data_IF_206580180673
#
_entry.id   IF_206580180673
#
_cell.length_a   1.000
_cell.length_b   1.000
_cell.length_c   1.000
_cell.angle_alpha   90.00
_cell.angle_beta   90.00
_cell.angle_gamma   90.00
#
_symmetry.space_group_name_H-M   'P 1'
#
loop_
_entity.id
_entity.type
_entity.pdbx_description
1 polymer ?
#
# COMPACT_ATOMS: atom_id res chain seq x y z
N UNK A 1 -14.07 10.29 19.84
CA UNK A 1 -14.18 8.78 19.36
C UNK A 1 -12.95 8.26 19.80
N UNK A 2 -12.84 6.82 19.85
CA UNK A 2 -11.21 6.66 20.16
C UNK A 2 -9.96 6.86 18.98
N UNK A 3 -8.78 7.14 19.06
CA UNK A 3 -8.01 7.88 17.96
C UNK A 3 -7.58 6.32 17.72
N UNK A 4 -6.90 5.54 16.61
CA UNK A 4 -6.50 5.23 15.98
C UNK A 4 -4.63 6.09 16.20
N UNK A 5 -3.73 5.05 16.67
CA UNK A 5 -2.50 5.55 17.22
C UNK A 5 -1.71 5.41 15.60
N UNK A 6 -1.00 6.28 16.04
CA UNK A 6 0.16 6.93 14.26
C UNK A 6 1.61 6.97 14.61
N UNK A 7 2.20 6.15 13.33
CA UNK A 7 3.46 6.36 13.60
C UNK A 7 4.37 7.09 12.60
N UNK A 8 5.35 7.58 12.56
CA UNK A 8 6.42 8.37 11.95
C UNK A 8 7.09 7.13 10.68
N UNK A 9 6.64 7.88 9.18
CA UNK A 9 7.60 7.18 8.46
C UNK A 9 7.56 7.61 7.28
N UNK A 10 9.31 7.64 7.16
CA UNK A 10 10.31 8.11 6.12
C UNK A 10 9.95 9.69 7.00
N UNK A 11 10.28 10.69 5.79
CA UNK A 11 11.21 12.00 6.19
C UNK A 11 9.75 12.83 6.64
N UNK A 12 8.12 12.17 6.52
CA UNK A 12 6.69 12.62 6.51
C UNK A 12 6.58 13.46 7.65
N UNK A 13 6.07 15.06 7.73
CA UNK A 13 5.79 15.75 8.71
C UNK A 13 4.49 15.07 9.12
N UNK A 14 3.48 14.34 8.54
CA UNK A 14 2.39 13.71 9.07
C UNK A 14 2.20 12.38 9.42
N UNK A 15 1.92 11.80 10.83
CA UNK A 15 2.31 10.47 11.22
C UNK A 15 1.28 9.32 10.37
N UNK A 16 1.84 8.25 9.93
CA UNK A 16 0.37 7.35 9.61
C UNK A 16 -0.14 6.34 10.14
N UNK A 17 -1.66 6.62 10.39
CA UNK A 17 -2.50 5.63 11.40
C UNK A 17 -1.68 3.94 11.22
N UNK A 18 -1.88 3.64 12.48
CA UNK A 18 -1.55 1.78 12.64
C UNK A 18 -2.35 0.97 11.97
N UNK A 19 -3.82 1.37 11.78
CA UNK A 19 -4.17 0.81 11.34
C UNK A 19 -5.17 1.14 9.85
N UNK A 20 -4.51 0.39 8.82
CA UNK A 20 -5.86 1.18 7.81
C UNK A 20 -6.66 -0.38 7.26
N UNK A 21 -7.18 0.31 6.23
CA UNK A 21 -8.54 -0.86 5.59
C UNK A 21 -7.87 -0.64 4.03
N UNK A 22 -7.94 -1.90 3.55
CA UNK A 22 -7.59 -2.22 1.80
C UNK A 22 -8.65 -1.99 1.52
N UNK A 23 -8.64 -1.40 0.24
CA UNK A 23 -9.46 -1.30 -0.88
C UNK A 23 -9.46 -2.04 -1.98
N UNK A 24 -9.16 -3.97 -1.57
CA UNK A 24 -9.31 -4.63 -3.08
C UNK A 24 -10.52 -5.95 -2.61
N UNK A 25 -11.30 -6.10 -2.83
CA UNK A 25 -12.78 -6.42 -1.88
C UNK A 25 -12.52 -7.59 -3.00
N UNK A 26 -12.40 -9.27 -2.78
CA UNK A 26 -12.59 -10.05 -3.19
C UNK A 26 -13.55 -10.92 -2.92
N UNK A 27 -14.39 -11.89 -3.75
CA UNK A 27 -14.61 -11.03 -5.01
C UNK A 27 -15.14 -9.81 -5.35
N UNK A 28 -14.87 -9.18 -6.79
CA UNK A 28 -15.14 -7.52 -6.86
C UNK A 28 -16.14 -7.47 -6.01
N UNK A 29 -16.52 -6.28 -5.84
CA UNK A 29 -18.27 -6.05 -5.22
C UNK A 29 -18.31 -4.39 -6.09
N UNK A 30 -19.36 -3.89 -6.09
CA UNK A 30 -19.61 -2.54 -6.66
C UNK A 30 -19.23 -0.89 -6.17
N UNK A 31 -18.96 -0.19 -6.86
CA UNK A 31 -18.92 0.74 -6.49
C UNK A 31 -19.39 2.15 -4.77
N UNK A 32 -20.65 1.20 -4.67
CA UNK A 32 -21.48 1.72 -3.47
C UNK A 32 -21.27 0.60 -1.98
N UNK A 33 -21.28 -0.54 -2.68
CA UNK A 33 -20.66 -1.37 -1.39
C UNK A 33 -19.18 -0.37 -1.16
N UNK A 34 -18.22 -0.36 -1.44
CA UNK A 34 -17.05 -0.20 -1.29
C UNK A 34 -17.24 1.24 -0.67
N UNK A 35 -17.54 2.18 -1.79
CA UNK A 35 -17.84 3.46 -0.96
C UNK A 35 -18.33 3.59 0.45
N UNK A 36 -19.53 3.04 0.58
CA UNK A 36 -20.35 2.41 2.08
C UNK A 36 -19.51 1.82 3.12
N UNK A 37 -18.78 1.46 2.90
CA UNK A 37 -17.64 0.63 3.58
C UNK A 37 -16.38 1.83 3.85
N UNK A 38 -15.66 2.40 3.35
CA UNK A 38 -14.89 3.98 3.38
C UNK A 38 -15.65 4.62 3.97
N UNK A 39 -17.00 5.03 4.30
CA UNK A 39 -17.60 6.23 4.72
C UNK A 39 -17.88 5.09 6.53
N UNK A 40 -17.99 4.28 6.53
CA UNK A 40 -18.15 3.18 7.65
C UNK A 40 -17.27 3.51 8.42
N UNK A 41 -15.73 3.15 7.65
CA UNK A 41 -14.68 3.49 8.39
C UNK A 41 -14.31 4.41 8.86
N UNK A 42 -14.14 5.40 8.21
CA UNK A 42 -14.68 6.96 8.88
C UNK A 42 -14.73 7.11 10.11
N UNK A 43 -16.24 6.77 9.82
CA UNK A 43 -17.16 7.29 10.85
C UNK A 43 -16.82 6.44 12.09
N UNK A 44 -16.21 5.40 12.16
CA UNK A 44 -15.37 4.62 13.38
C UNK A 44 -14.04 4.73 13.44
N UNK A 45 -13.11 5.66 12.77
CA UNK A 45 -11.90 6.52 12.96
C UNK A 45 -10.97 6.34 12.03
N UNK A 46 -11.24 5.76 11.13
CA UNK A 46 -9.89 5.16 9.93
C UNK A 46 -9.75 5.97 9.37
N UNK A 47 -8.44 6.72 9.20
CA UNK A 47 -7.70 7.59 8.59
C UNK A 47 -6.72 6.91 7.58
N UNK A 48 -6.91 5.70 7.26
CA UNK A 48 -5.51 5.18 6.58
C UNK A 48 -6.63 4.10 5.24
N UNK A 49 -6.23 4.32 3.89
CA UNK A 49 -6.89 3.65 3.16
C UNK A 49 -5.59 2.92 2.19
N UNK A 50 -5.59 2.31 1.91
CA UNK A 50 -5.11 1.59 1.06
C UNK A 50 -5.74 0.44 -0.10
N UNK A 51 -5.12 1.21 -1.21
CA UNK A 51 -5.08 1.09 -2.74
C UNK A 51 -4.17 0.86 -3.75
N UNK A 52 -4.56 0.12 -4.65
CA UNK A 52 -3.62 -0.25 -5.63
C UNK A 52 -4.05 0.45 -7.49
N UNK A 53 -3.10 0.82 -8.03
CA UNK A 53 -3.07 0.89 -9.45
C UNK A 53 -4.12 -0.37 -9.95
N UNK A 54 -3.82 -1.47 -9.87
CA UNK A 54 -4.51 -2.57 -10.37
C UNK A 54 -5.94 -3.13 -9.51
N UNK A 55 -6.20 -2.62 -8.31
CA UNK A 55 -7.37 -2.72 -8.12
C UNK A 55 -8.49 -2.35 -8.31
N UNK A 56 -8.02 -1.75 -9.32
CA UNK A 56 -9.27 -0.59 -9.70
C UNK A 56 -10.57 0.12 -8.52
N UNK A 57 -9.94 0.26 -7.70
CA UNK A 57 -11.03 1.34 -6.67
C UNK A 57 -10.54 2.22 -6.39
N UNK A 58 -9.23 2.85 -7.08
CA UNK A 58 -8.86 4.05 -6.58
C UNK A 58 -9.76 5.14 -7.08
N UNK A 59 -10.81 5.31 -8.14
CA UNK A 59 -11.83 6.61 -8.64
C UNK A 59 -13.14 5.77 -7.28
N UNK A 60 -13.03 5.04 -6.56
CA UNK A 60 -13.94 4.83 -5.32
C UNK A 60 -13.79 5.27 -4.26
N UNK A 61 -12.31 5.08 -3.72
CA UNK A 61 -11.62 6.54 -2.56
C UNK A 61 -11.65 8.24 -3.53
N UNK A 62 -12.05 8.18 -4.84
CA UNK A 62 -12.43 9.60 -4.66
C UNK A 62 -13.79 10.24 -4.64
N UNK A 63 -14.80 9.18 -4.99
CA UNK A 63 -15.95 9.59 -4.89
C UNK A 63 -16.61 9.56 -3.56
N UNK A 64 -15.61 8.61 -2.79
CA UNK A 64 -16.30 8.97 -1.52
C UNK A 64 -15.63 10.47 -0.48
N UNK A 65 -13.97 11.00 -0.88
CA UNK A 65 -13.99 12.39 -0.24
C UNK A 65 -14.54 13.14 -0.35
N UNK A 66 -15.33 13.49 -1.41
CA UNK A 66 -16.11 15.03 -1.22
C UNK A 66 -17.79 14.52 -0.32
N UNK A 67 -18.40 13.39 -0.26
CA UNK A 67 -19.10 12.87 0.97
C UNK A 67 -18.80 12.47 2.21
N UNK A 68 -18.01 12.52 2.65
CA UNK A 68 -17.23 12.60 3.80
C UNK A 68 -16.92 13.86 4.64
N UNK A 69 -16.37 14.55 3.41
CA UNK A 69 -16.59 16.06 3.94
C UNK A 69 -17.23 16.91 3.73
N UNK A 70 -18.20 16.64 3.32
CA UNK A 70 -19.81 17.01 3.26
C UNK A 70 -20.80 16.89 4.07
N UNK A 71 -20.22 15.86 5.36
CA UNK A 71 -20.89 14.68 6.11
C UNK A 71 -20.05 15.22 7.68
N UNK A 72 -19.36 16.06 7.09
CA UNK A 72 -18.00 16.53 8.51
C UNK A 72 -17.47 15.34 8.91
N UNK A 73 -17.40 14.36 8.34
CA UNK A 73 -16.62 12.92 8.98
C UNK A 73 -15.03 13.54 8.91
N UNK A 74 -14.47 14.66 8.36
CA UNK A 74 -13.07 15.04 8.09
C UNK A 74 -13.41 16.44 7.76
N UNK A 75 -12.59 17.44 8.64
CA UNK A 75 -12.56 19.08 8.22
C UNK A 75 -11.69 18.96 6.19
N UNK A 76 -10.98 18.57 6.03
CA UNK A 76 -10.14 18.16 5.01
C UNK A 76 -9.18 16.94 4.56
N UNK A 77 -9.08 16.80 3.15
CA UNK A 77 -8.08 15.78 2.34
C UNK A 77 -7.30 15.25 3.48
N UNK A 78 -6.74 16.14 3.86
CA UNK A 78 -5.06 15.63 5.05
C UNK A 78 -5.10 15.24 6.02
N UNK A 79 -6.44 14.87 6.63
CA UNK A 79 -6.69 13.96 7.59
C UNK A 79 -6.91 12.31 7.25
N UNK A 80 -6.72 12.63 5.72
CA UNK A 80 -6.91 11.46 5.05
C UNK A 80 -5.17 10.83 5.15
N UNK A 81 -4.44 9.37 4.74
CA UNK A 81 -3.60 8.94 4.83
C UNK A 81 -4.31 7.29 3.88
N UNK A 82 -3.62 8.08 2.57
CA UNK A 82 -3.53 7.03 1.38
C UNK A 82 -2.52 7.04 0.95
N UNK A 83 -2.66 5.46 0.73
CA UNK A 83 -1.34 4.57 -0.01
C UNK A 83 -1.98 4.00 -1.85
N UNK A 84 -1.20 4.23 -2.72
CA UNK A 84 -1.43 3.67 -3.47
C UNK A 84 -0.02 2.90 -4.47
N UNK A 85 -0.04 2.10 -5.48
CA UNK A 85 0.97 1.12 -5.27
C UNK A 85 1.20 1.45 -6.83
N UNK A 86 2.56 1.32 -7.29
CA UNK A 86 3.39 1.44 -9.08
C UNK A 86 3.09 -0.27 -9.54
N UNK A 87 2.16 -0.66 -10.26
CA UNK A 87 1.64 -1.19 -11.36
C UNK A 87 3.51 -2.31 -12.13
N UNK A 88 3.01 -3.52 -11.62
CA UNK A 88 4.57 -3.82 -12.29
C UNK A 88 4.52 -3.60 -13.80
N UNK A 89 3.62 -3.39 -14.61
CA UNK A 89 3.90 -3.09 -16.49
C UNK A 89 4.53 -1.61 -16.38
N UNK A 90 4.82 -0.48 -15.20
CA UNK A 90 5.57 0.88 -14.90
C UNK A 90 6.61 0.79 -14.32
N UNK A 91 7.07 -0.41 -13.84
CA UNK A 91 8.24 -0.64 -12.79
C UNK A 91 9.78 -0.49 -13.80
N UNK A 92 9.54 0.62 -14.41
CA UNK A 92 10.90 1.36 -15.11
C UNK A 92 11.35 2.32 -15.09
N UNK A 93 12.01 3.42 -14.81
CA UNK A 93 12.42 4.76 -14.57
C UNK A 93 11.56 5.55 -15.44
N UNK A 94 11.48 6.02 -16.28
CA UNK A 94 10.72 6.92 -17.41
C UNK A 94 8.81 6.34 -17.42
N UNK A 95 8.56 5.11 -16.55
CA UNK A 95 7.15 5.19 -16.57
C UNK A 95 6.61 5.16 -15.32
N UNK A 96 7.42 5.63 -13.96
CA UNK A 96 6.91 5.65 -12.33
C UNK A 96 5.72 6.85 -12.39
N UNK A 97 6.67 7.90 -12.86
CA UNK A 97 5.98 9.07 -13.18
C UNK A 97 5.04 9.32 -13.50
N UNK A 98 4.62 8.42 -15.17
CA UNK A 98 2.97 8.73 -15.54
C UNK A 98 2.51 8.21 -14.77
N UNK A 99 3.04 6.77 -14.32
CA UNK A 99 2.00 5.97 -13.55
C UNK A 99 1.58 6.50 -12.65
N UNK A 100 1.96 7.19 -11.54
CA UNK A 100 1.36 7.66 -10.39
C UNK A 100 0.58 8.98 -11.10
N UNK A 101 0.48 9.57 -12.01
CA UNK A 101 0.23 10.68 -12.34
C UNK A 101 -1.61 10.12 -12.55
N UNK A 102 -1.61 8.82 -13.69
CA UNK A 102 -2.77 8.17 -13.93
C UNK A 102 -3.45 8.19 -12.21
N UNK A 103 -2.64 7.35 -11.34
CA UNK A 103 -3.01 6.88 -9.95
C UNK A 103 -4.26 8.12 -9.40
N UNK A 104 -3.19 9.66 -9.37
CA UNK A 104 -3.73 10.81 -8.54
C UNK A 104 -4.66 11.35 -9.50
N UNK A 105 -5.26 11.25 -11.17
CA UNK A 105 -6.25 11.51 -11.87
C UNK A 105 -7.36 10.59 -11.58
N UNK A 106 -7.23 9.51 -11.25
CA UNK A 106 -8.23 8.36 -10.56
C UNK A 106 -8.84 8.60 -9.27
N UNK A 107 -7.50 9.47 -8.41
CA UNK A 107 -8.40 9.34 -7.22
C UNK A 107 -8.71 10.85 -7.13
N UNK A 108 -8.78 11.66 -8.32
CA UNK A 108 -8.68 12.96 -7.85
C UNK A 108 -8.19 14.02 -6.57
N UNK A 109 -6.67 13.84 -7.02
CA UNK A 109 -5.77 14.20 -5.63
C UNK A 109 -4.36 14.37 -6.14
N UNK A 110 -3.60 15.67 -5.82
CA UNK A 110 -2.36 16.52 -5.99
C UNK A 110 -1.33 15.51 -5.72
N UNK A 111 -1.69 14.41 -4.35
CA UNK A 111 -0.74 14.12 -3.67
C UNK A 111 -1.30 12.10 -3.30
N UNK A 112 -0.51 11.84 -2.77
CA UNK A 112 -0.98 10.58 -2.17
C UNK A 112 0.00 10.62 -0.99
N UNK A 113 -0.11 10.10 0.17
CA UNK A 113 0.67 10.06 1.00
C UNK A 113 1.96 9.10 1.44
N UNK A 114 1.73 7.79 0.62
CA UNK A 114 2.61 6.78 0.14
C UNK A 114 2.02 5.91 -0.76
N UNK A 115 3.30 5.94 -1.62
CA UNK A 115 3.60 5.44 -2.94
C UNK A 115 4.32 4.14 -3.01
N UNK A 116 3.75 2.97 -2.69
CA UNK A 116 4.61 1.35 -3.01
C UNK A 116 4.83 1.04 -4.22
N UNK A 117 6.14 0.85 -4.34
CA UNK A 117 6.48 -0.35 -5.67
C UNK A 117 5.43 -1.98 -5.29
N UNK A 118 4.57 -1.72 -5.71
CA UNK A 118 3.02 -3.16 -5.97
C UNK A 118 4.58 -4.68 -5.60
N UNK A 119 5.01 -4.93 -6.74
CA UNK A 119 5.45 -6.20 -6.39
C UNK A 119 6.99 -5.97 -7.11
N UNK A 120 8.46 -6.54 -6.71
CA UNK A 120 9.56 -6.88 -7.45
C UNK A 120 9.68 -7.61 -8.44
N UNK A 121 9.12 -7.08 -9.76
CA UNK A 121 8.54 -7.40 -10.73
C UNK A 121 8.17 -6.58 -11.75
N UNK A 122 8.88 -6.72 -13.16
CA UNK A 122 8.51 -6.28 -14.14
C UNK A 122 7.86 -6.47 -14.88
N UNK A 123 6.67 -6.24 -15.50
CA UNK A 123 5.57 -6.85 -16.57
C UNK A 123 5.90 -6.47 -17.18
N UNK A 124 5.38 -6.95 -18.78
CA UNK A 124 5.03 -6.22 -20.38
C UNK A 124 3.83 -5.58 -20.48
N UNK A 125 3.56 -4.38 -20.93
CA UNK A 125 2.55 -4.02 -21.24
C UNK A 125 1.07 -4.60 -22.06
N UNK A 126 1.84 -5.78 -22.69
CA UNK A 126 1.48 -6.51 -23.00
C UNK A 126 0.31 -7.68 -22.48
N UNK A 127 0.64 -7.62 -21.21
CA UNK A 127 0.68 -8.76 -20.39
C UNK A 127 -1.39 -8.63 -20.08
N UNK A 128 -2.29 -9.81 -20.32
CA UNK A 128 -3.33 -9.51 -19.86
C UNK A 128 -3.93 -10.58 -18.94
N UNK A 129 -3.71 -10.30 -17.82
CA UNK A 129 -4.62 -10.71 -16.66
C UNK A 129 -3.42 -12.04 -15.96
N UNK A 130 -3.95 -12.86 -15.13
CA UNK A 130 -2.88 -13.79 -14.24
C UNK A 130 -3.94 -15.25 -14.30
N UNK A 131 -3.28 -16.40 -14.50
CA UNK A 131 -1.05 -16.35 -14.17
C UNK A 131 -0.48 -15.53 -15.70
N UNK A 132 0.30 -14.57 -15.01
CA UNK A 132 1.22 -14.14 -15.53
C UNK A 132 1.97 -14.70 -16.97
N UNK A 133 1.89 -14.87 -17.72
CA UNK A 133 2.95 -15.91 -19.29
C UNK A 133 4.00 -15.53 -18.94
N UNK A 134 5.27 -16.16 -19.15
CA UNK A 134 7.07 -16.14 -18.54
C UNK A 134 7.55 -14.77 -19.14
N UNK A 135 6.95 -14.95 -20.69
CA UNK A 135 7.49 -14.39 -21.73
C UNK A 135 6.92 -12.80 -21.35
N UNK A 136 5.93 -12.41 -20.58
CA UNK A 136 5.77 -11.02 -20.28
C UNK A 136 6.08 -10.95 -19.11
N UNK A 137 7.21 -11.58 -18.15
CA UNK A 137 8.12 -11.42 -17.47
C UNK A 137 9.23 -10.74 -17.54
N UNK A 138 9.75 -9.58 -17.64
CA UNK A 138 10.87 -9.25 -17.85
C UNK A 138 11.70 -8.43 -16.37
N UNK A 139 13.10 -8.63 -17.48
CA UNK A 139 14.12 -8.14 -16.15
C UNK A 139 13.67 -7.10 -15.76
N UNK A 140 13.83 -7.53 -14.15
CA UNK A 140 13.68 -6.42 -13.16
C UNK A 140 14.69 -5.25 -12.79
N UNK A 141 15.12 -4.27 -12.70
CA UNK A 141 15.83 -3.59 -12.51
C UNK A 141 15.32 -2.92 -11.37
N UNK A 142 15.97 -3.14 -10.04
CA UNK A 142 14.93 -2.43 -8.73
C UNK A 142 15.55 -0.96 -9.21
N UNK A 143 17.50 -0.54 -9.17
CA UNK A 143 17.60 0.85 -9.19
C UNK A 143 17.09 1.73 -10.27
N UNK A 144 16.42 1.17 -11.09
CA UNK A 144 15.77 1.65 -12.61
C UNK A 144 14.61 2.04 -12.04
N UNK A 145 13.63 1.11 -11.32
CA UNK A 145 12.10 1.74 -11.05
C UNK A 145 12.17 2.58 -9.61
N UNK A 146 13.26 2.47 -8.82
CA UNK A 146 13.36 3.05 -7.18
C UNK A 146 13.96 4.67 -7.82
N UNK A 147 14.53 4.63 -8.78
CA UNK A 147 15.17 5.86 -9.06
C UNK A 147 13.87 6.77 -9.57
N UNK A 148 12.95 5.96 -10.24
CA UNK A 148 11.66 7.02 -10.55
C UNK A 148 10.40 7.19 -9.16
N UNK A 149 10.77 6.67 -8.41
CA UNK A 149 10.01 6.37 -7.25
C UNK A 149 10.47 7.99 -6.15
N UNK A 150 12.17 7.60 -6.15
CA UNK A 150 12.81 8.75 -5.63
C UNK A 150 12.31 10.11 -6.23
N UNK A 151 11.85 10.22 -7.55
CA UNK A 151 11.38 11.46 -8.30
C UNK A 151 9.78 11.42 -8.00
N UNK A 152 8.97 10.34 -7.73
CA UNK A 152 7.85 11.07 -7.39
C UNK A 152 7.75 11.95 -6.49
N UNK A 153 8.74 11.71 -5.26
CA UNK A 153 8.85 12.25 -4.73
C UNK A 153 9.40 13.32 -4.24
N UNK A 154 10.59 13.76 -4.73
CA UNK A 154 10.65 15.00 -5.32
C UNK A 154 10.25 15.97 -5.73
N UNK A 155 8.87 15.51 -6.66
CA UNK A 155 7.69 16.02 -7.56
C UNK A 155 6.35 16.01 -6.47
N UNK A 156 6.75 16.00 -5.09
CA UNK A 156 5.85 15.98 -4.26
C UNK A 156 4.61 14.87 -3.98
N UNK A 157 4.24 14.23 -5.85
CA UNK A 157 2.98 13.69 -6.26
C UNK A 157 2.77 12.36 -4.71
N UNK A 158 4.21 11.89 -3.98
CA UNK A 158 4.14 11.19 -2.54
C UNK A 158 4.47 11.63 -1.86
N UNK A 159 4.37 11.74 -1.01
CA UNK A 159 5.11 12.54 0.27
C UNK A 159 5.94 11.30 0.93
N UNK A 160 5.79 9.79 1.30
CA UNK A 160 6.80 9.06 0.99
C UNK A 160 6.52 7.83 0.21
N UNK A 161 7.52 6.84 -0.19
CA UNK A 161 7.94 6.32 -1.39
C UNK A 161 8.34 4.95 -0.17
N UNK A 162 7.51 3.48 -0.70
CA UNK A 162 8.02 2.58 0.29
C UNK A 162 8.09 1.28 -1.09
N UNK A 163 8.06 -0.05 -0.83
CA UNK A 163 7.62 -0.92 -1.14
C UNK A 163 7.06 -2.13 -0.89
N UNK A 164 6.38 -2.89 -1.40
CA UNK A 164 5.79 -3.99 -1.24
C UNK A 164 6.19 -5.38 -1.50
N UNK A 165 6.54 -6.62 -0.74
CA UNK A 165 6.57 -8.02 -1.32
C UNK A 165 8.22 -8.31 -1.55
N UNK A 166 9.16 -6.62 -0.86
CA UNK A 166 10.70 -6.83 -0.70
C UNK A 166 11.07 -8.27 0.01
N UNK A 167 11.50 -8.98 -0.94
CA UNK A 167 12.21 -9.86 0.42
C UNK A 167 13.66 -9.17 1.28
N UNK A 168 14.55 -9.75 2.20
CA UNK A 168 15.69 -8.94 2.81
C UNK A 168 16.67 -8.93 2.00
N UNK A 169 16.90 -10.00 0.72
CA UNK A 169 17.91 -9.70 -0.37
C UNK A 169 17.47 -8.37 -1.18
N UNK A 170 16.30 -8.13 -2.05
CA UNK A 170 16.18 -7.48 -2.44
C UNK A 170 16.03 -6.04 -1.90
N UNK A 171 15.70 -6.22 -0.47
CA UNK A 171 15.90 -4.90 0.52
C UNK A 171 17.75 -4.35 0.40
N UNK A 172 18.57 -5.17 0.66
CA UNK A 172 19.64 -5.02 0.65
C UNK A 172 20.34 -4.55 -0.50
N UNK A 173 19.99 -5.02 -1.51
CA UNK A 173 19.59 -4.53 -3.15
C UNK A 173 19.24 -3.05 -3.51
N UNK A 174 18.54 -2.94 -3.05
CA UNK A 174 17.96 -1.64 -3.17
C UNK A 174 18.72 -0.47 -2.25
N UNK A 175 18.65 -0.83 -1.09
CA UNK A 175 19.56 0.15 0.18
C UNK A 175 21.40 0.43 -0.53
N UNK A 176 21.34 -0.83 -1.04
CA UNK A 176 23.05 -0.50 -1.68
C UNK A 176 23.19 1.00 -2.52
N UNK A 177 22.01 1.14 -3.44
CA UNK A 177 21.82 2.57 -4.49
C UNK A 177 20.96 3.82 -4.14
N UNK A 178 20.22 3.58 -3.25
CA UNK A 178 18.65 4.02 -2.83
C UNK A 178 19.17 5.72 -2.24
N UNK A 179 19.54 6.57 -2.89
CA UNK A 179 19.16 8.19 -2.03
C UNK A 179 18.13 8.17 -1.01
N UNK A 180 16.92 8.41 -1.47
CA UNK A 180 15.99 7.84 -0.12
C UNK A 180 15.24 6.59 -0.13
N UNK A 181 16.31 6.48 1.23
CA UNK A 181 15.61 4.47 1.69
C UNK A 181 14.12 4.02 1.58
N UNK A 182 13.37 3.25 1.39
CA UNK A 182 12.29 3.19 1.43
C UNK A 182 11.61 3.35 3.07
N UNK A 183 10.65 3.86 3.06
CA UNK A 183 9.78 4.07 4.58
C UNK A 183 9.17 3.22 5.31
N UNK A 184 8.38 2.46 3.83
CA UNK A 184 7.92 0.66 4.42
C UNK A 184 8.09 -0.16 3.59
N UNK A 185 8.00 -1.55 4.07
CA UNK A 185 8.06 -2.70 3.27
C UNK A 185 6.52 -3.06 3.65
N UNK A 186 5.14 -3.17 3.07
CA UNK A 186 4.54 -3.58 2.88
C UNK A 186 4.46 -5.24 2.76
N UNK A 187 3.99 -5.91 3.71
CA UNK A 187 3.75 -7.34 3.01
C UNK A 187 2.99 -8.89 3.63
N UNK A 188 2.49 -9.76 3.30
CA UNK A 188 1.91 -10.99 3.71
C UNK A 188 2.49 -11.19 5.23
N UNK A 189 1.42 -10.92 6.25
CA UNK A 189 1.69 -10.71 7.61
C UNK A 189 0.77 -11.51 8.71
N UNK A 190 0.47 -12.67 9.00
CA UNK A 190 -0.32 -13.14 10.12
C UNK A 190 0.36 -13.81 10.99
N UNK A 191 -0.24 -14.37 11.87
CA UNK A 191 -0.17 -15.06 13.27
C UNK A 191 0.71 -16.05 12.82
N UNK A 192 0.36 -17.08 11.46
CA UNK A 192 0.71 -18.19 11.08
C UNK A 192 2.43 -17.67 10.36
N UNK A 193 2.12 -16.94 9.84
CA UNK A 193 3.22 -16.30 8.94
C UNK A 193 4.01 -14.44 9.42
N UNK A 194 4.35 -15.18 10.52
CA UNK A 194 5.35 -13.27 11.25
C UNK A 194 6.08 -12.75 10.66
N UNK A 195 7.18 -13.04 9.42
CA UNK A 195 8.10 -12.69 8.84
C UNK A 195 9.12 -12.04 10.03
N UNK A 196 9.79 -12.62 11.38
CA UNK A 196 10.12 -12.47 12.10
C UNK A 196 11.75 -11.67 11.31
N UNK A 197 12.56 -12.72 10.79
CA UNK A 197 13.53 -11.99 10.23
C UNK A 197 13.74 -11.10 9.28
N UNK A 198 12.60 -10.80 8.71
CA UNK A 198 12.08 -9.74 7.80
C UNK A 198 12.15 -8.30 8.66
N UNK A 199 11.42 -8.63 9.73
CA UNK A 199 10.47 -7.59 10.76
C UNK A 199 12.11 -7.01 11.49
N UNK A 200 13.18 -7.73 11.84
CA UNK A 200 14.42 -7.78 12.59
C UNK A 200 15.10 -6.96 11.67
N UNK A 201 15.21 -7.09 9.94
CA UNK A 201 16.02 -6.56 8.95
C UNK A 201 15.65 -5.31 8.99
N UNK A 202 14.03 -5.35 8.37
CA UNK A 202 13.58 -3.51 8.44
C UNK A 202 13.68 -2.69 9.27
N UNK A 203 13.48 -3.38 10.76
CA UNK A 203 13.77 -2.36 12.05
C UNK A 203 15.44 -1.50 12.13
N UNK A 204 16.10 -2.69 11.85
CA UNK A 204 17.70 -2.33 11.93
C UNK A 204 17.92 -1.20 10.40
N UNK A 205 17.08 -1.01 9.76
CA UNK A 205 17.27 -0.12 8.59
C UNK A 205 16.42 1.02 7.99
N UNK A 206 15.16 1.11 9.81
CA UNK A 206 14.32 1.86 9.97
C UNK A 206 12.80 2.50 8.79
N UNK A 207 13.40 0.74 8.21
CA UNK A 207 12.06 0.87 7.39
C UNK A 207 10.50 0.29 7.94
N UNK A 208 9.82 0.65 8.06
CA UNK A 208 8.68 -0.02 8.86
C UNK A 208 7.95 -1.02 8.23
N UNK A 209 7.26 -2.22 8.61
CA UNK A 209 6.50 -3.04 8.40
C UNK A 209 5.35 -2.87 8.30
N UNK A 210 4.48 -2.70 7.19
CA UNK A 210 2.86 -3.15 7.04
C UNK A 210 2.37 -4.24 6.89
N UNK A 211 1.85 -5.06 7.51
CA UNK A 211 1.14 -6.25 7.41
C UNK A 211 0.07 -6.06 6.22
N UNK A 212 -0.02 -6.80 5.05
CA UNK A 212 -1.70 -7.02 4.17
C UNK A 212 -1.63 -8.77 5.16
N UNK A 213 -3.07 -8.63 4.36
CA UNK A 213 -4.03 -9.98 4.85
C UNK A 213 -3.54 -10.30 6.23
N UNK A 214 -3.60 -9.52 7.32
CA UNK A 214 -3.81 -10.03 8.94
C UNK A 214 -4.68 -10.99 9.28
N UNK A 215 -5.62 -11.16 8.62
CA UNK A 215 -6.87 -12.22 8.55
C UNK A 215 -6.75 -12.88 7.49
N UNK A 216 -5.80 -13.33 7.16
CA UNK A 216 -5.37 -14.72 6.53
C UNK A 216 -6.28 -14.17 4.68
N UNK A 217 -6.51 -13.57 4.44
CA UNK A 217 -7.04 -13.15 2.94
C UNK A 217 -8.17 -14.46 2.82
N UNK A 218 -9.03 -14.60 3.72
CA UNK A 218 -10.30 -15.54 3.36
C UNK A 218 -11.06 -15.44 2.23
N UNK A 219 -11.37 -16.14 1.68
CA UNK A 219 -11.87 -16.37 0.02
C UNK A 219 -10.89 -16.15 -1.22
N UNK A 220 -9.74 -15.71 -0.56
CA UNK A 220 -9.17 -15.00 -2.03
C UNK A 220 -8.07 -16.77 -2.31
N UNK A 221 -7.45 -16.85 -3.32
CA UNK A 221 -6.57 -17.79 -4.11
C UNK A 221 -5.15 -18.49 -3.23
N UNK A 222 -4.53 -16.59 -2.22
CA UNK A 222 -3.60 -17.10 -1.88
C UNK A 222 -3.62 -17.16 0.18
N UNK A 223 -5.11 -17.11 0.32
CA UNK A 223 -5.81 -17.57 1.86
C UNK A 223 -5.48 -18.31 2.51
N UNK A 224 -5.53 -18.43 3.96
CA UNK A 224 -5.64 -19.09 5.02
C UNK A 224 -6.69 -19.36 5.82
N UNK A 225 -8.14 -20.29 5.71
CA UNK A 225 -9.08 -19.95 6.74
C UNK A 225 -8.49 -20.11 8.05
N UNK A 226 -7.16 -21.13 8.24
CA UNK A 226 -6.99 -21.27 10.08
C UNK A 226 -7.03 -19.98 10.81
N UNK A 227 -6.65 -18.48 9.97
CA UNK A 227 -6.61 -17.90 10.95
C UNK A 227 -7.67 -16.98 10.98
N UNK A 228 -9.03 -17.48 10.76
CA UNK A 228 -10.25 -16.55 11.45
C UNK A 228 -10.50 -17.07 12.21
N UNK A 229 -10.34 -18.98 12.09
CA UNK A 229 -11.23 -19.51 13.40
C UNK A 229 -9.84 -19.51 15.13
N UNK A 230 -8.77 -18.69 14.80
CA UNK A 230 -8.19 -18.63 15.99
C UNK A 230 -8.56 -17.80 16.52
N UNK A 231 -8.42 -17.89 17.89
CA UNK A 231 -8.69 -16.42 18.85
C UNK A 231 -7.13 -16.21 19.43
N UNK A 232 -6.93 -14.49 19.10
CA UNK A 232 -5.62 -14.52 19.44
C UNK A 232 -5.84 -13.29 20.23
N UNK A 233 -4.37 -12.93 20.84
CA UNK A 233 -4.21 -12.11 21.72
C UNK A 233 -3.22 -11.42 20.96
N UNK A 234 -3.07 -10.22 20.21
CA UNK A 234 -2.05 -8.92 19.54
C UNK A 234 -1.47 -8.65 20.54
N UNK A 235 0.03 -9.70 21.04
CA UNK A 235 0.78 -8.65 21.93
C UNK A 235 2.12 -7.96 21.45
N UNK A 236 1.98 -7.58 20.07
CA UNK A 236 2.81 -6.67 19.59
C UNK A 236 2.76 -5.80 18.54
N UNK A 237 2.74 -4.69 19.32
CA UNK A 237 2.42 -3.18 17.91
C UNK A 237 3.56 -3.02 16.99
N UNK A 238 3.98 -3.43 17.44
CA UNK A 238 5.56 -2.70 16.51
C UNK A 238 5.64 -2.76 14.82
N UNK A 239 4.00 -2.97 14.39
CA UNK A 239 3.78 -3.20 12.82
C UNK A 239 2.13 -2.69 12.70
N UNK A 240 2.13 -2.56 11.03
CA UNK A 240 0.83 -1.45 11.26
C UNK A 240 -0.06 -2.26 10.43
N UNK A 241 -1.30 -2.71 9.87
CA UNK A 241 -1.96 -3.56 9.54
C UNK A 241 -2.35 -2.89 8.17
N UNK A 242 -2.80 -3.30 6.81
CA UNK A 242 -3.88 -3.17 6.14
C UNK A 242 -4.66 -4.26 5.78
N UNK A 243 -5.92 -4.43 5.70
CA UNK A 243 -6.95 -5.22 5.29
C UNK A 243 -6.78 -5.59 4.27
N UNK A 244 -7.20 -6.45 3.64
CA UNK A 244 -7.22 -6.58 1.83
C UNK A 244 -8.89 -7.57 1.95
#
# INVERSE_FOLDING_TARGET
MPMIPEITVGSRDKPMPIVGIGTSPYPPVDLETVKSAILEAIKVGYRHFDTAFVYNTEEYLAAAIPEVLRLGLINSRDELFITTKLFGIFAVRDQVVPAIKMSLEKLKLDYVDMYLTHMPLRLSPMMNGAPVPKEHILPFDIQSAWEGMEECQNLGLAKAIGVSNFSRKKLEELLSNAKIPPAVNQVEMNPLWQQKELREFCKGHAIHVTAYSPLGANGTTWGDNRICTLSFCFDDFSWTTTTQ
#
